data_IF_329117999275
#
_entry.id   IF_329117999275
#
_cell.length_a   1.000
_cell.length_b   1.000
_cell.length_c   1.000
_cell.angle_alpha   90.00
_cell.angle_beta   90.00
_cell.angle_gamma   90.00
#
_symmetry.space_group_name_H-M   'P 1'
#
loop_
_entity.id
_entity.type
_entity.pdbx_description
1 polymer ?
#
# COMPACT_ATOMS: atom_id res chain seq x y z
N UNK A 1 -4.94 -8.20 -16.75
CA UNK A 1 -6.09 -7.58 -15.73
C UNK A 1 -5.80 -7.04 -14.72
N UNK A 2 -5.96 -5.09 -14.71
CA UNK A 2 -4.92 -4.33 -13.96
C UNK A 2 -5.83 -4.22 -12.14
N UNK A 3 -6.75 -4.57 -11.93
CA UNK A 3 -7.38 -4.82 -10.81
C UNK A 3 -8.03 -5.99 -10.56
N UNK A 4 -7.49 -6.29 -9.46
CA UNK A 4 -7.84 -7.92 -9.17
C UNK A 4 -8.71 -8.19 -7.42
N UNK A 5 -9.91 -8.54 -7.14
CA UNK A 5 -10.50 -8.49 -5.72
C UNK A 5 -10.09 -10.20 -5.34
N UNK A 6 -9.27 -10.12 -4.57
CA UNK A 6 -8.88 -10.71 -3.34
C UNK A 6 -10.05 -11.22 -2.04
N UNK A 7 -9.87 -11.70 -1.18
CA UNK A 7 -10.35 -12.04 0.31
C UNK A 7 -10.38 -10.88 1.01
N UNK A 8 -9.21 -10.53 1.54
CA UNK A 8 -8.56 -9.34 2.31
C UNK A 8 -8.40 -7.63 1.66
N UNK A 9 -8.20 -8.44 0.60
CA UNK A 9 -7.15 -7.19 -0.23
C UNK A 9 -7.55 -6.89 -1.31
N UNK A 10 -7.78 -6.34 -2.49
CA UNK A 10 -7.70 -5.63 -3.65
C UNK A 10 -6.29 -5.35 -3.84
N UNK A 11 -5.73 -5.84 -5.17
CA UNK A 11 -4.50 -6.43 -5.93
C UNK A 11 -4.74 -5.32 -7.44
N UNK A 12 -3.67 -4.05 -6.87
CA UNK A 12 -3.64 -3.35 -7.80
C UNK A 12 -2.46 -3.68 -8.83
N UNK A 13 -2.29 -3.84 -10.22
CA UNK A 13 -1.63 -4.36 -11.06
C UNK A 13 -0.66 -3.44 -12.08
N UNK A 14 -0.94 -2.07 -11.95
CA UNK A 14 -0.86 -1.28 -12.39
C UNK A 14 0.95 -1.25 -12.57
N UNK A 15 1.33 -0.18 -13.34
CA UNK A 15 2.82 -0.24 -14.12
C UNK A 15 2.98 1.16 -14.69
N UNK A 16 4.31 1.91 -14.99
CA UNK A 16 4.50 2.99 -15.60
C UNK A 16 3.75 3.06 -16.65
N UNK A 17 3.70 2.35 -17.36
CA UNK A 17 2.74 2.13 -18.88
C UNK A 17 1.15 2.05 -18.40
N UNK A 18 0.74 1.76 -17.55
CA UNK A 18 -0.94 1.16 -17.34
C UNK A 18 -1.29 1.73 -16.06
N UNK A 19 -2.38 2.63 -16.33
CA UNK A 19 -3.12 2.94 -14.81
C UNK A 19 -4.52 2.45 -14.10
N UNK A 20 -4.60 2.46 -13.03
CA UNK A 20 -5.88 1.91 -12.56
C UNK A 20 -6.38 3.11 -11.88
N UNK A 21 -7.88 3.62 -12.01
CA UNK A 21 -8.12 4.82 -11.25
C UNK A 21 -9.41 4.18 -10.85
N UNK A 22 -9.61 4.09 -9.36
CA UNK A 22 -10.64 3.79 -8.78
C UNK A 22 -10.94 4.79 -7.50
N UNK A 23 -12.20 4.99 -7.19
CA UNK A 23 -12.40 5.96 -5.87
C UNK A 23 -12.45 5.22 -4.29
N UNK A 24 -11.70 5.53 -3.49
CA UNK A 24 -11.75 4.88 -2.26
C UNK A 24 -11.82 6.11 -0.61
N UNK A 25 -12.60 5.32 0.13
CA UNK A 25 -13.34 5.57 0.87
C UNK A 25 -12.52 5.22 2.01
N UNK A 26 -12.44 5.66 3.25
CA UNK A 26 -11.86 5.54 4.75
C UNK A 26 -12.81 5.24 5.40
N UNK A 27 -13.65 3.54 5.10
CA UNK A 27 -14.29 3.40 5.64
C UNK A 27 -14.14 1.90 6.07
N UNK A 28 -13.72 1.97 7.79
CA UNK A 28 -13.09 0.81 7.77
C UNK A 28 -14.68 0.01 8.89
N UNK A 29 -14.45 -1.32 8.89
CA UNK A 29 -14.97 -2.06 9.05
C UNK A 29 -15.08 -2.43 10.56
N UNK A 30 -14.24 -2.63 11.02
CA UNK A 30 -13.90 -2.22 12.95
C UNK A 30 -13.66 -1.28 13.25
N UNK A 31 -13.84 -0.70 14.38
CA UNK A 31 -13.98 0.52 15.18
C UNK A 31 -12.24 1.21 14.80
N UNK A 32 -11.66 1.25 13.53
CA UNK A 32 -10.38 1.80 13.93
C UNK A 32 -10.64 3.40 13.76
N UNK A 33 -9.50 4.03 14.39
CA UNK A 33 -9.64 5.60 13.95
C UNK A 33 -9.72 6.02 12.40
N UNK A 34 -10.28 6.43 12.13
CA UNK A 34 -10.32 7.06 10.80
C UNK A 34 -9.16 7.48 10.08
N UNK A 35 -9.12 8.59 11.10
CA UNK A 35 -7.78 9.96 10.89
C UNK A 35 -6.27 8.79 11.03
N UNK A 36 -6.24 7.68 11.56
CA UNK A 36 -5.22 6.87 11.55
C UNK A 36 -4.89 6.12 9.61
N UNK A 37 -6.06 5.99 9.13
CA UNK A 37 -6.55 5.73 7.74
C UNK A 37 -5.74 6.62 6.66
N UNK A 38 -4.59 5.87 6.48
CA UNK A 38 -4.62 6.56 5.05
C UNK A 38 -5.21 7.47 3.74
N UNK A 39 -5.48 8.27 3.49
CA UNK A 39 -6.17 8.35 2.41
C UNK A 39 -5.31 8.26 0.90
N UNK A 40 -6.34 7.39 0.10
CA UNK A 40 -5.67 7.18 -1.02
C UNK A 40 -5.86 7.76 -2.18
N UNK A 41 -4.69 8.02 -2.99
CA UNK A 41 -5.19 8.58 -4.65
C UNK A 41 -6.20 7.90 -5.52
N UNK A 42 -6.99 8.34 -6.47
CA UNK A 42 -7.63 8.28 -6.98
C UNK A 42 -6.81 7.11 -8.38
N UNK A 43 -5.79 7.51 -8.50
CA UNK A 43 -4.76 7.34 -9.98
C UNK A 43 -3.48 6.08 -8.88
N UNK A 44 -3.27 4.66 -9.58
CA UNK A 44 -2.45 3.91 -9.31
C UNK A 44 -2.08 3.80 -10.40
N UNK A 45 -0.47 4.26 -10.68
CA UNK A 45 0.64 3.75 -11.79
C UNK A 45 1.86 2.78 -11.37
N UNK A 46 1.35 2.27 -10.54
CA UNK A 46 2.81 0.84 -10.12
C UNK A 46 1.70 -0.27 -9.25
N UNK A 47 2.35 -1.32 -8.76
CA UNK A 47 1.50 -2.05 -8.06
C UNK A 47 1.13 -1.74 -6.35
N UNK A 48 -0.45 -1.77 -5.88
CA UNK A 48 -0.74 -1.41 -4.50
C UNK A 48 -1.39 -2.54 -4.41
N UNK A 49 -1.73 -2.68 -2.99
CA UNK A 49 -2.53 -3.53 -2.05
C UNK A 49 -3.33 -2.67 -1.21
N UNK A 50 -4.49 -3.11 -1.32
CA UNK A 50 -5.81 -2.19 -0.98
C UNK A 50 -6.35 -2.67 0.27
N UNK A 51 -6.65 -2.72 1.99
CA UNK A 51 -7.12 -3.48 2.24
C UNK A 51 -8.56 -3.33 2.64
N UNK A 52 -9.65 -4.59 2.16
CA UNK A 52 -10.96 -4.40 1.90
C UNK A 52 -11.22 -4.46 3.81
N UNK A 53 -11.12 -4.21 4.74
CA UNK A 53 -11.61 -3.91 5.52
C UNK A 53 -11.57 -2.58 6.05
N UNK A 54 -10.82 -1.76 5.72
CA UNK A 54 -10.48 -0.28 5.93
C UNK A 54 -11.18 0.58 4.70
N UNK A 55 -11.48 0.14 3.53
CA UNK A 55 -12.04 1.06 2.90
C UNK A 55 -13.11 0.40 1.79
N UNK A 56 -13.95 1.28 1.41
CA UNK A 56 -15.32 1.23 0.42
C UNK A 56 -14.43 1.94 -1.10
N UNK A 57 -14.64 1.10 -2.11
CA UNK A 57 -13.65 0.89 -3.50
C UNK A 57 -15.07 0.87 -4.54
N UNK A 58 -14.88 2.35 -5.15
CA UNK A 58 -15.83 2.27 -6.38
C UNK A 58 -14.96 1.97 -8.08
N UNK A 59 -15.02 0.89 -8.44
CA UNK A 59 -14.24 0.59 -9.68
C UNK A 59 -15.16 0.13 -10.59
N UNK A 60 -14.84 0.47 -12.04
CA UNK A 60 -15.64 0.35 -13.14
C UNK A 60 -16.90 0.19 -13.06
N UNK A 61 -18.03 0.73 -12.21
CA UNK A 61 -19.07 1.24 -11.40
C UNK A 61 -19.54 0.37 -10.69
N UNK A 62 -19.10 -0.57 -10.34
CA UNK A 62 -19.09 -1.70 -9.45
C UNK A 62 -18.27 -1.05 -7.63
N UNK A 63 -19.16 -1.01 -6.91
CA UNK A 63 -19.04 -0.17 -5.65
C UNK A 63 -18.60 -1.77 -4.62
N UNK A 64 -17.97 -1.62 -3.96
CA UNK A 64 -16.88 -3.00 -2.99
C UNK A 64 -17.00 -1.74 -1.18
N UNK A 65 -17.80 -2.91 -0.57
CA UNK A 65 -18.42 -1.92 0.22
C UNK A 65 -17.02 -2.51 1.55
N UNK A 66 -16.79 -2.09 2.55
CA UNK A 66 -15.80 -2.57 3.18
C UNK A 66 -16.25 -3.97 3.89
N UNK A 67 -15.12 -4.82 4.34
CA UNK A 67 -16.38 -5.93 4.55
C UNK A 67 -15.01 -6.36 5.95
N UNK A 68 -15.49 -7.56 6.66
CA UNK A 68 -14.77 -8.16 7.28
C UNK A 68 -13.58 -8.30 7.27
N UNK A 69 -12.50 -8.67 7.87
CA UNK A 69 -11.53 -10.04 7.58
C UNK A 69 -11.80 -11.76 7.23
N UNK A 70 -11.47 -12.11 6.83
CA UNK A 70 -11.77 -13.65 6.45
C UNK A 70 -10.26 -14.13 6.94
N UNK A 71 -10.21 -15.45 7.38
CA UNK A 71 -9.81 -16.25 8.04
C UNK A 71 -10.48 -17.85 7.54
N UNK A 72 -9.73 -18.93 6.93
CA UNK A 72 -10.27 -20.54 7.54
C UNK A 72 -10.28 -20.85 8.52
N UNK A 73 -11.20 -22.00 8.96
CA UNK A 73 -11.28 -22.28 10.43
C UNK A 73 -9.74 -22.49 10.25
N UNK A 74 -9.62 -22.75 11.94
CA UNK A 74 -7.98 -22.92 12.50
C UNK A 74 -8.37 -24.60 12.60
N UNK A 75 -6.74 -24.93 12.54
CA UNK A 75 -6.73 -26.26 12.30
C UNK A 75 -6.07 -26.65 14.00
N UNK A 76 -6.67 -27.31 14.38
CA UNK A 76 -5.70 -27.45 16.11
C UNK A 76 -4.90 -29.01 16.09
N UNK A 77 -3.80 -28.74 16.11
CA UNK A 77 -2.97 -30.22 16.60
C UNK A 77 -2.60 -30.35 17.89
N UNK A 78 -2.80 -31.34 18.44
CA UNK A 78 -2.66 -32.04 19.68
C UNK A 78 -2.52 -33.53 19.57
N UNK A 79 -1.55 -33.85 20.51
CA UNK A 79 -1.54 -35.53 20.55
C UNK A 79 -1.40 -35.93 19.41
N UNK A 80 -0.52 -35.69 18.25
CA UNK A 80 -0.63 -36.07 17.36
C UNK A 80 -1.49 -36.17 16.23
N UNK A 81 -2.69 -35.46 16.31
CA UNK A 81 -3.75 -35.45 15.55
C UNK A 81 -4.07 -34.14 15.45
N UNK A 82 -4.35 -33.96 14.59
CA UNK A 82 -4.95 -32.79 13.17
C UNK A 82 -7.11 -32.69 13.92
N UNK A 83 -7.65 -32.01 13.91
CA UNK A 83 -8.52 -31.37 14.14
C UNK A 83 -9.14 -30.20 13.58
N UNK A 84 -10.08 -30.39 12.85
CA UNK A 84 -10.74 -29.09 12.50
C UNK A 84 -12.27 -28.60 13.26
N UNK A 85 -11.90 -27.50 14.45
CA UNK A 85 -13.35 -27.71 15.40
C UNK A 85 -14.29 -27.52 15.10
N UNK A 86 -14.33 -26.28 13.87
CA UNK A 86 -15.44 -25.72 13.72
C UNK A 86 -16.22 -26.71 12.32
N UNK A 87 -15.21 -26.77 11.22
CA UNK A 87 -15.42 -27.53 9.97
C UNK A 87 -15.38 -28.80 10.24
N UNK A 88 -15.85 -29.90 9.14
CA UNK A 88 -15.14 -31.25 8.70
C UNK A 88 -14.17 -30.77 7.72
N UNK A 89 -13.69 -31.63 7.15
CA UNK A 89 -12.41 -31.79 6.28
C UNK A 89 -13.43 -31.97 4.86
N UNK A 90 -13.05 -31.02 3.91
CA UNK A 90 -13.98 -31.47 2.38
C UNK A 90 -12.91 -32.47 1.95
N UNK A 91 -13.75 -33.39 1.08
CA UNK A 91 -13.20 -34.83 1.04
C UNK A 91 -12.13 -34.47 -0.27
N UNK A 92 -11.89 -33.27 -0.47
CA UNK A 92 -10.51 -33.01 -1.37
C UNK A 92 -9.22 -32.63 -0.72
N UNK A 93 -9.13 -32.96 0.81
CA UNK A 93 -8.09 -32.31 1.68
C UNK A 93 -7.24 -33.51 1.71
N UNK A 94 -5.74 -32.70 1.42
CA UNK A 94 -5.10 -33.46 1.83
C UNK A 94 -3.65 -32.89 2.12
N UNK A 95 -2.83 -34.03 2.79
CA UNK A 95 -2.12 -33.55 3.72
C UNK A 95 -0.62 -33.77 2.50
N UNK A 96 0.45 -32.85 2.55
CA UNK A 96 1.68 -32.73 1.91
C UNK A 96 2.84 -32.89 2.03
N UNK A 97 3.31 -34.62 2.60
CA UNK A 97 4.82 -34.69 3.42
C UNK A 97 5.27 -35.28 2.15
N UNK A 98 6.96 -35.06 2.16
CA UNK A 98 8.26 -35.07 1.49
C UNK A 98 7.62 -35.18 -0.21
N UNK A 99 6.99 -34.43 -0.80
CA UNK A 99 6.41 -34.49 -1.98
C UNK A 99 5.44 -35.44 -2.62
N UNK A 100 5.07 -36.06 -1.64
CA UNK A 100 4.05 -37.36 -1.65
C UNK A 100 2.85 -36.29 -1.46
N UNK A 101 1.65 -37.20 -1.66
CA UNK A 101 0.12 -36.60 -1.11
C UNK A 101 -0.28 -37.73 -0.31
N UNK A 102 -0.96 -37.42 0.60
CA UNK A 102 -2.01 -38.33 1.21
C UNK A 102 -3.36 -37.68 1.03
N UNK A 103 -4.30 -38.72 1.22
CA UNK A 103 -5.39 -37.79 1.43
C UNK A 103 -5.75 -38.25 3.20
N UNK A 104 -6.70 -36.84 3.74
CA UNK A 104 -7.54 -36.35 4.77
C UNK A 104 -8.86 -37.26 5.13
N UNK A 105 -9.15 -38.50 5.20
CA UNK A 105 -10.64 -39.37 5.20
C UNK A 105 -11.00 -39.24 6.66
N UNK A 106 -10.61 -38.05 7.47
CA UNK A 106 -11.77 -37.77 8.71
C UNK A 106 -11.18 -36.74 9.85
N UNK A 107 -11.85 -37.02 10.67
CA UNK A 107 -11.28 -35.27 11.56
C UNK A 107 -12.52 -35.92 13.04
N UNK A 108 -11.16 -36.22 14.02
CA UNK A 108 -9.67 -36.16 14.02
C UNK A 108 -8.70 -37.18 12.83
N UNK A 109 -7.72 -36.00 12.30
CA UNK A 109 -7.07 -36.99 11.19
C UNK A 109 -5.48 -37.10 11.77
N UNK A 110 -4.88 -38.27 11.46
CA UNK A 110 -3.53 -38.80 12.14
C UNK A 110 -2.34 -38.36 10.69
N UNK A 111 -1.84 -37.07 10.65
CA UNK A 111 -0.99 -36.70 9.90
C UNK A 111 0.70 -37.90 9.81
N UNK A 112 0.82 -38.18 8.65
CA UNK A 112 1.93 -38.69 8.40
C UNK A 112 3.34 -38.05 8.50
N UNK A 113 3.42 -36.56 9.22
CA UNK A 113 4.42 -36.60 9.93
C UNK A 113 4.66 -35.23 11.14
N UNK A 114 5.20 -35.21 11.56
CA UNK A 114 5.38 -34.00 12.55
C UNK A 114 4.62 -32.74 12.08
N UNK A 115 4.66 -31.21 12.68
CA UNK A 115 4.69 -30.23 12.52
C UNK A 115 6.37 -29.47 11.62
N UNK A 116 6.27 -28.74 11.03
CA UNK A 116 5.58 -27.85 10.11
C UNK A 116 3.86 -29.35 9.15
N UNK A 117 2.92 -28.81 8.99
CA UNK A 117 2.42 -29.77 8.60
C UNK A 117 1.57 -29.19 7.36
N UNK A 118 1.71 -29.66 5.93
CA UNK A 118 1.10 -28.89 4.36
C UNK A 118 -0.18 -29.26 4.60
N UNK A 119 -1.38 -28.52 4.76
CA UNK A 119 -2.86 -29.51 4.54
C UNK A 119 -3.18 -28.67 3.29
N UNK A 120 -3.47 -29.05 1.81
CA UNK A 120 -4.39 -28.18 0.81
C UNK A 120 -5.90 -28.88 1.49
N UNK A 121 -6.65 -28.06 2.29
CA UNK A 121 -8.33 -27.70 1.12
C UNK A 121 -9.18 -27.54 0.54
N UNK A 122 -8.07 -26.67 -0.43
CA UNK A 122 -8.51 -26.54 -1.51
C UNK A 122 -8.02 -25.88 -3.01
N UNK A 123 -8.18 -25.68 -4.17
CA UNK A 123 -7.27 -25.74 -5.29
C UNK A 123 -6.49 -24.23 -4.75
N UNK A 124 -5.26 -24.22 -5.15
CA UNK A 124 -4.42 -22.84 -4.32
C UNK A 124 -4.38 -22.37 -3.46
N UNK A 125 -4.78 -23.00 -2.54
CA UNK A 125 -4.32 -22.97 -1.05
C UNK A 125 -3.53 -24.11 -0.07
N UNK A 126 -2.63 -23.12 0.18
CA UNK A 126 -1.23 -24.90 1.37
C UNK A 126 -1.23 -23.74 2.91
N UNK A 127 -2.35 -24.31 3.42
CA UNK A 127 -2.65 -24.22 5.10
C UNK A 127 -1.29 -25.16 5.49
N UNK A 128 -0.54 -23.75 6.23
CA UNK A 128 0.96 -24.81 6.99
C UNK A 128 0.41 -24.80 8.75
N UNK A 129 0.55 -25.66 9.11
CA UNK A 129 0.14 -25.84 11.15
C UNK A 129 1.12 -25.96 10.97
N UNK A 130 2.03 -24.95 12.15
CA UNK A 130 3.41 -24.88 12.67
C UNK A 130 4.39 -24.10 12.05
N UNK A 131 5.50 -23.83 12.37
CA UNK A 131 6.90 -22.74 12.00
C UNK A 131 7.71 -24.04 11.56
N UNK A 132 8.38 -23.81 10.38
CA UNK A 132 9.37 -24.19 9.99
C UNK A 132 11.31 -24.08 10.34
N UNK A 133 10.98 -23.64 11.71
CA UNK A 133 12.24 -23.37 12.50
C UNK A 133 12.09 -23.66 13.98
N UNK A 134 12.20 -24.86 14.77
CA UNK A 134 11.85 -24.39 15.82
C UNK A 134 13.08 -24.78 16.84
N UNK A 135 13.35 -24.89 18.26
CA UNK A 135 13.94 -24.55 19.58
C UNK A 135 15.05 -22.90 19.34
N UNK A 136 16.04 -23.56 19.63
CA UNK A 136 17.02 -22.13 19.48
C UNK A 136 17.70 -22.33 17.90
N UNK A 137 18.11 -20.77 16.96
CA UNK A 137 18.72 -20.51 16.31
C UNK A 137 19.48 -19.63 15.91
N UNK A 138 20.20 -19.13 14.69
CA UNK A 138 20.46 -17.81 14.68
C UNK A 138 20.32 -17.48 13.09
N UNK A 139 20.42 -16.33 12.83
CA UNK A 139 20.52 -15.92 11.54
C UNK A 139 21.34 -14.70 11.32
N UNK A 140 21.41 -14.08 10.27
CA UNK A 140 22.83 -13.29 10.15
C UNK A 140 21.55 -11.87 9.73
N UNK A 141 21.87 -11.04 10.47
CA UNK A 141 20.78 -9.75 10.39
C UNK A 141 21.92 -9.06 9.25
N UNK A 142 20.94 -8.44 8.21
CA UNK A 142 21.25 -7.52 7.27
C UNK A 142 20.66 -6.23 7.16
N UNK A 143 20.85 -5.30 7.45
CA UNK A 143 20.43 -3.87 7.11
C UNK A 143 19.98 -3.28 5.94
N UNK A 144 18.86 -3.20 5.53
CA UNK A 144 18.39 -3.15 4.43
C UNK A 144 17.68 -1.80 4.45
N UNK A 145 17.85 -0.90 3.62
CA UNK A 145 17.12 0.51 3.08
C UNK A 145 15.87 0.19 2.90
N UNK A 146 14.95 0.81 4.19
CA UNK A 146 13.68 0.82 4.69
C UNK A 146 13.16 1.97 3.24
N UNK A 147 12.21 1.25 2.40
CA UNK A 147 11.20 1.91 1.70
C UNK A 147 10.33 2.53 2.06
N UNK A 148 9.95 3.95 1.98
CA UNK A 148 8.92 4.64 2.08
C UNK A 148 7.92 4.81 1.11
N UNK A 149 6.49 4.70 1.05
CA UNK A 149 5.44 5.19 -0.15
C UNK A 149 5.50 6.31 0.53
N UNK A 150 5.28 7.15 -0.14
CA UNK A 150 4.89 8.81 -0.56
C UNK A 150 4.37 8.59 -1.48
N UNK A 151 3.40 9.93 -1.40
CA UNK A 151 2.99 10.61 -3.05
C UNK A 151 3.84 11.81 -3.62
N UNK A 152 3.73 11.57 -4.84
CA UNK A 152 4.32 13.01 -5.39
C UNK A 152 2.88 13.21 -6.52
N UNK A 153 3.25 14.86 -7.37
CA UNK A 153 2.23 15.21 -8.46
C UNK A 153 3.25 14.70 -9.62
N UNK A 154 2.55 13.98 -10.49
CA UNK A 154 2.88 14.03 -11.58
C UNK A 154 2.63 14.85 -12.45
N UNK A 155 3.90 15.64 -13.26
CA UNK A 155 3.34 16.98 -13.69
C UNK A 155 2.91 16.69 -15.46
N UNK A 156 3.14 15.22 -15.72
CA UNK A 156 2.73 14.52 -16.78
C UNK A 156 0.73 14.16 -16.88
N UNK A 157 0.47 14.08 -15.92
CA UNK A 157 -0.65 13.85 -15.13
C UNK A 157 -1.70 15.24 -15.53
N UNK A 158 -1.01 16.15 -14.74
CA UNK A 158 -1.81 17.66 -15.17
C UNK A 158 -1.80 18.27 -16.09
N UNK A 159 -0.53 18.60 -16.87
CA UNK A 159 -0.51 19.54 -18.05
C UNK A 159 -0.96 19.01 -19.07
N UNK A 160 -1.49 19.57 -19.98
CA UNK A 160 -1.81 19.46 -21.33
C UNK A 160 -0.81 18.61 -22.08
N UNK A 161 -1.00 17.43 -22.58
CA UNK A 161 0.00 16.99 -23.45
C UNK A 161 0.05 17.50 -25.46
N UNK A 162 -0.45 18.02 -25.22
CA UNK A 162 -0.64 19.20 -26.30
C UNK A 162 0.50 20.13 -26.14
N UNK A 163 1.08 20.66 -25.16
CA UNK A 163 1.70 21.78 -24.64
C UNK A 163 3.17 21.57 -24.83
N UNK A 164 3.88 22.19 -25.58
CA UNK A 164 5.39 21.99 -25.62
C UNK A 164 5.96 22.15 -24.42
N UNK A 165 7.44 21.72 -23.85
CA UNK A 165 8.47 22.46 -22.64
C UNK A 165 7.95 23.73 -22.99
N UNK A 166 8.38 24.45 -23.54
CA UNK A 166 8.72 26.00 -23.69
C UNK A 166 7.34 26.18 -23.23
N UNK A 167 6.07 26.29 -24.02
CA UNK A 167 4.71 26.49 -23.28
C UNK A 167 4.68 26.48 -22.12
N UNK A 168 5.15 25.50 -21.44
CA UNK A 168 5.05 24.90 -19.86
C UNK A 168 6.19 25.60 -19.03
N UNK A 169 6.99 26.05 -19.50
CA UNK A 169 8.27 27.04 -18.38
C UNK A 169 7.64 28.07 -18.65
N UNK A 170 6.98 28.81 -19.78
CA UNK A 170 6.38 30.24 -19.32
C UNK A 170 5.24 30.51 -18.63
N UNK A 171 4.43 29.11 -18.75
CA UNK A 171 3.22 29.11 -17.66
C UNK A 171 4.12 29.09 -16.02
N UNK A 172 5.09 27.98 -15.81
CA UNK A 172 5.65 27.80 -14.70
C UNK A 172 5.86 29.58 -13.95
N UNK A 173 6.83 30.35 -15.12
CA UNK A 173 7.03 31.64 -14.81
C UNK A 173 5.99 32.78 -14.46
N UNK A 174 5.06 32.34 -15.31
CA UNK A 174 3.71 32.75 -14.12
C UNK A 174 3.27 32.54 -13.22
N UNK A 175 3.48 31.50 -12.13
CA UNK A 175 2.47 31.00 -11.14
C UNK A 175 3.32 31.91 -9.40
N UNK A 176 2.25 31.52 -8.58
CA UNK A 176 2.93 32.55 -7.76
C UNK A 176 3.45 31.47 -6.65
N UNK A 177 4.93 30.77 -7.19
CA UNK A 177 5.57 29.81 -6.33
C UNK A 177 7.12 30.93 -6.32
N UNK A 178 7.80 31.15 -5.11
CA UNK A 178 9.21 31.37 -4.93
C UNK A 178 9.72 30.87 -5.75
N UNK A 179 11.51 31.60 -5.36
CA UNK A 179 12.04 31.32 -6.95
C UNK A 179 12.69 29.94 -6.81
N UNK A 180 12.69 29.52 -5.76
CA UNK A 180 13.59 27.68 -5.62
C UNK A 180 12.59 26.66 -5.89
N UNK A 181 11.49 26.88 -5.53
CA UNK A 181 10.37 26.39 -5.77
C UNK A 181 9.88 26.25 -7.25
N UNK A 182 10.25 27.65 -7.97
CA UNK A 182 10.19 27.70 -9.73
C UNK A 182 11.10 26.65 -10.01
N UNK A 183 12.40 27.03 -9.90
CA UNK A 183 13.71 26.17 -10.13
C UNK A 183 13.31 24.74 -10.05
N UNK A 184 12.33 24.23 -8.47
CA UNK A 184 12.19 22.77 -8.81
C UNK A 184 11.56 22.60 -9.90
N UNK A 185 9.79 23.33 -10.28
CA UNK A 185 9.64 23.01 -11.17
C UNK A 185 9.83 23.26 -12.55
N UNK A 186 11.06 23.70 -12.94
CA UNK A 186 11.52 23.50 -14.24
C UNK A 186 12.35 22.09 -13.92
N UNK A 187 12.93 22.14 -13.00
CA UNK A 187 13.94 21.04 -13.01
C UNK A 187 12.75 19.49 -13.51
N UNK A 188 11.77 19.83 -12.77
CA UNK A 188 10.66 18.55 -13.19
C UNK A 188 9.94 18.70 -14.27
N UNK A 189 10.27 19.89 -15.44
CA UNK A 189 9.48 19.47 -16.43
C UNK A 189 10.70 18.93 -16.94
N UNK A 190 11.87 19.65 -17.43
CA UNK A 190 12.84 18.71 -17.58
C UNK A 190 13.07 17.10 -17.88
N UNK A 191 12.47 16.34 -16.72
CA UNK A 191 12.40 15.37 -16.07
C UNK A 191 11.34 14.52 -16.56
N UNK A 192 10.02 15.22 -16.95
CA UNK A 192 9.13 15.21 -17.12
C UNK A 192 9.20 14.58 -19.17
N UNK A 193 10.07 15.46 -19.77
CA UNK A 193 10.28 15.78 -21.59
C UNK A 193 11.34 14.91 -21.95
N UNK A 194 12.49 14.61 -20.73
CA UNK A 194 13.65 14.07 -21.02
C UNK A 194 13.71 12.45 -20.90
N UNK A 195 12.55 11.98 -20.86
CA UNK A 195 11.98 10.60 -20.90
C UNK A 195 10.90 10.19 -20.78
N UNK A 196 10.63 8.37 -20.80
CA UNK A 196 9.41 7.46 -20.50
C UNK A 196 8.58 7.58 -18.91
N UNK A 197 7.71 7.69 -18.85
CA UNK A 197 6.92 7.21 -18.00
C UNK A 197 7.66 6.53 -16.47
N UNK A 198 8.46 5.21 -17.19
CA UNK A 198 9.35 4.68 -16.20
C UNK A 198 10.85 5.31 -16.04
N UNK A 199 11.39 5.93 -16.50
CA UNK A 199 12.22 6.50 -16.58
C UNK A 199 12.11 7.97 -15.30
N UNK A 200 10.33 8.64 -15.34
CA UNK A 200 10.31 9.42 -15.21
C UNK A 200 10.36 9.17 -13.34
N UNK A 201 9.69 8.12 -12.87
CA UNK A 201 9.12 7.43 -11.72
C UNK A 201 10.95 6.90 -11.28
N UNK A 202 11.72 6.51 -11.60
CA UNK A 202 12.88 6.46 -11.19
C UNK A 202 13.95 7.70 -10.96
N UNK A 203 14.10 8.57 -11.72
CA UNK A 203 14.65 9.93 -11.87
C UNK A 203 13.95 10.17 -9.95
N UNK A 204 12.43 10.32 -10.11
CA UNK A 204 11.59 10.64 -9.05
C UNK A 204 12.18 10.10 -7.81
N UNK A 205 12.38 8.63 -7.90
CA UNK A 205 12.39 7.91 -6.43
C UNK A 205 14.02 8.28 -6.24
N UNK A 206 15.30 8.18 -6.88
CA UNK A 206 16.34 8.70 -7.03
C UNK A 206 15.92 10.10 -6.19
N UNK A 207 15.86 11.47 -6.71
CA UNK A 207 15.41 12.90 -5.82
C UNK A 207 15.02 12.37 -4.36
N UNK A 208 13.66 11.80 -4.46
CA UNK A 208 13.39 11.25 -3.21
C UNK A 208 14.08 10.74 -2.17
N UNK A 209 15.17 9.87 -2.37
CA UNK A 209 16.12 9.34 -1.51
C UNK A 209 17.46 10.49 -1.20
N UNK A 210 17.81 11.03 -2.40
CA UNK A 210 18.89 12.12 -2.20
C UNK A 210 18.95 13.62 -2.36
N UNK A 211 17.93 14.22 -2.65
CA UNK A 211 17.87 15.20 -2.52
C UNK A 211 16.30 15.60 -1.92
N UNK A 212 16.32 15.72 -0.55
CA UNK A 212 15.04 15.75 0.69
C UNK A 212 14.46 17.20 0.65
N UNK A 213 15.00 18.71 0.29
CA UNK A 213 14.53 19.76 -0.33
C UNK A 213 13.22 19.70 -0.86
N UNK A 214 13.85 19.15 -2.29
CA UNK A 214 12.92 18.74 -3.63
C UNK A 214 11.91 17.75 -3.23
N UNK A 215 11.82 16.46 -2.53
CA UNK A 215 11.29 15.59 -2.18
C UNK A 215 9.92 16.17 -1.35
N UNK A 216 10.60 17.05 -0.67
CA UNK A 216 9.47 17.97 0.00
C UNK A 216 8.79 18.55 -0.68
N UNK A 217 9.40 19.71 -1.09
CA UNK A 217 8.16 20.07 -2.47
C UNK A 217 7.50 19.41 -3.61
N UNK A 218 8.10 18.37 -3.85
CA UNK A 218 6.99 17.55 -4.56
C UNK A 218 5.92 16.58 -3.82
N UNK A 219 6.46 16.68 -2.49
CA UNK A 219 5.18 15.57 -1.31
C UNK A 219 4.33 16.73 -1.01
N UNK A 220 4.74 17.79 -0.47
CA UNK A 220 3.96 18.88 0.21
C UNK A 220 3.37 19.97 -0.62
N UNK A 221 4.54 20.69 -1.21
CA UNK A 221 3.95 21.99 -1.67
C UNK A 221 3.97 22.07 -3.00
N UNK A 222 4.12 21.42 -3.88
CA UNK A 222 3.12 21.27 -5.34
C UNK A 222 1.91 21.02 -5.49
N UNK A 223 1.29 20.23 -4.17
CA UNK A 223 -0.44 20.19 -4.36
C UNK A 223 -1.10 21.80 -4.08
N UNK A 224 -0.21 22.94 -3.84
CA UNK A 224 -0.92 24.00 -3.59
C UNK A 224 -1.75 24.54 -4.58
N UNK A 225 -2.62 25.66 -4.59
CA UNK A 225 -3.39 26.04 -5.10
C UNK A 225 -2.70 26.84 -6.61
N UNK A 226 -1.81 27.15 -6.47
CA UNK A 226 -0.63 27.99 -7.20
C UNK A 226 -0.59 26.94 -8.17
N UNK A 227 -0.47 25.64 -8.31
CA UNK A 227 -0.28 24.74 -9.58
C UNK A 227 -1.90 24.84 -10.78
N UNK A 228 -3.15 25.05 -10.47
CA UNK A 228 -4.18 24.95 -10.80
C UNK A 228 -3.87 25.70 -12.34
N UNK A 229 -3.37 26.89 -12.12
CA UNK A 229 -3.09 27.46 -13.95
C UNK A 229 -2.47 26.40 -15.48
N UNK A 230 -1.67 25.28 -14.50
CA UNK A 230 -0.74 23.83 -15.34
C UNK A 230 -2.28 22.82 -15.18
N UNK A 231 -2.86 22.79 -14.34
CA UNK A 231 -3.83 21.50 -14.51
C UNK A 231 -4.94 21.76 -15.80
N UNK A 232 -4.77 20.61 -16.84
CA UNK A 232 -6.11 20.56 -17.80
C UNK A 232 -7.44 19.87 -17.57
N UNK A 233 -8.50 20.60 -18.06
CA UNK A 233 -9.69 19.98 -18.05
C UNK A 233 -10.83 20.36 -17.19
N UNK A 234 -11.94 20.18 -17.31
CA UNK A 234 -13.00 20.92 -16.68
C UNK A 234 -12.86 20.11 -14.97
N UNK A 235 -11.83 19.97 -14.54
CA UNK A 235 -11.44 19.56 -13.04
C UNK A 235 -11.67 20.50 -12.52
N UNK A 236 -11.65 22.25 -12.49
CA UNK A 236 -12.28 23.33 -11.57
C UNK A 236 -13.42 23.48 -11.75
N UNK A 237 -14.29 23.29 -12.93
CA UNK A 237 -15.86 23.02 -12.62
C UNK A 237 -16.71 22.39 -12.00
N UNK A 238 -16.44 20.95 -11.83
CA UNK A 238 -16.51 19.95 -11.13
C UNK A 238 -16.80 20.45 -9.61
N UNK A 239 -15.85 21.56 -8.63
CA UNK A 239 -15.55 21.85 -7.46
C UNK A 239 -16.21 22.73 -7.33
N UNK A 240 -16.27 23.69 -8.27
CA UNK A 240 -16.77 25.18 -8.25
C UNK A 240 -18.64 25.07 -8.39
N UNK A 241 -18.97 23.97 -8.37
CA UNK A 241 -20.47 23.42 -8.77
C UNK A 241 -20.77 23.39 -8.04
N UNK A 242 -20.28 22.43 -6.95
CA UNK A 242 -21.06 21.62 -5.65
C UNK A 242 -20.32 22.49 -4.62
N UNK A 243 -19.38 23.19 -4.34
CA UNK A 243 -18.99 24.23 -3.23
C UNK A 243 -20.05 25.79 -3.20
N UNK A 244 -20.14 25.89 -2.07
CA UNK A 244 -21.33 26.95 -1.39
C UNK A 244 -20.55 28.29 -1.79
N UNK A 245 -21.56 29.20 -2.38
CA UNK A 245 -20.98 29.99 -3.65
C UNK A 245 -20.38 31.00 -2.54
N UNK A 246 -20.77 31.49 -1.16
CA UNK A 246 -20.63 32.30 -0.15
C UNK A 246 -18.85 31.60 0.31
N UNK A 247 -18.67 30.64 0.34
CA UNK A 247 -17.12 30.19 0.82
C UNK A 247 -16.32 30.55 -0.44
N UNK A 248 -16.88 30.20 -1.86
CA UNK A 248 -15.60 30.83 -3.00
C UNK A 248 -15.63 32.12 -3.01
N UNK A 249 -17.07 32.86 -2.54
CA UNK A 249 -16.72 34.36 -2.70
C UNK A 249 -15.91 35.08 -1.20
N UNK A 250 -15.58 34.15 -0.32
CA UNK A 250 -14.55 34.31 0.63
C UNK A 250 -13.17 34.45 0.60
N UNK A 251 -13.40 33.51 -0.48
CA UNK A 251 -11.63 32.89 -1.01
C UNK A 251 -11.10 33.98 -1.81
N UNK A 252 -12.10 34.28 -2.83
CA UNK A 252 -11.29 34.48 -4.17
C UNK A 252 -11.19 35.90 -4.33
N UNK A 253 -10.98 36.84 -3.13
CA UNK A 253 -10.61 38.16 -3.14
C UNK A 253 -9.09 37.59 -3.15
N UNK A 254 -8.48 36.93 -2.24
CA UNK A 254 -7.17 36.70 -1.82
C UNK A 254 -6.44 35.43 -2.78
N UNK A 255 -6.94 35.24 -3.80
CA UNK A 255 -6.49 34.40 -4.56
C UNK A 255 -5.69 34.85 -5.60
N UNK A 256 -4.01 34.63 -5.79
CA UNK A 256 -3.43 34.82 -6.43
C UNK A 256 -3.85 35.18 -8.06
N UNK A 257 -3.34 36.42 -9.05
CA UNK A 257 -4.11 36.50 -10.47
C UNK A 257 -4.20 35.43 -11.15
N UNK A 258 -3.12 34.70 -11.42
CA UNK A 258 -3.26 33.42 -12.26
C UNK A 258 -4.03 32.30 -11.89
N UNK A 259 -4.33 32.21 -10.83
CA UNK A 259 -5.79 31.04 -10.27
C UNK A 259 -6.99 31.33 -10.40
N UNK A 260 -6.88 33.24 -10.53
CA UNK A 260 -8.82 33.82 -10.24
C UNK A 260 -8.53 33.80 -12.03
N UNK A 261 -7.83 33.98 -12.57
CA UNK A 261 -7.73 34.31 -14.27
C UNK A 261 -8.21 32.47 -14.57
N UNK A 262 -7.60 31.85 -14.11
CA UNK A 262 -8.35 30.40 -14.69
C UNK A 262 -9.58 29.98 -13.81
N UNK A 263 -9.98 30.76 -12.53
CA UNK A 263 -11.57 30.26 -12.19
C UNK A 263 -12.36 30.88 -12.68
N UNK A 264 -12.09 32.54 -13.43
CA UNK A 264 -13.27 33.07 -14.33
C UNK A 264 -13.31 32.01 -15.68
N UNK A 265 -12.10 31.87 -16.20
CA UNK A 265 -12.07 30.99 -17.54
C UNK A 265 -12.98 29.83 -17.70
N UNK A 266 -13.22 29.44 -16.58
CA UNK A 266 -13.54 27.96 -16.29
C UNK A 266 -14.96 27.98 -15.94
N UNK A 267 -15.79 28.87 -15.33
CA UNK A 267 -17.29 29.23 -14.56
C UNK A 267 -17.75 29.91 -16.04
N UNK A 268 -19.22 29.82 -15.85
CA UNK A 268 -20.11 31.09 -16.66
C UNK A 268 -20.11 32.56 -15.81
N UNK A 269 -19.70 33.59 -16.72
CA UNK A 269 -20.34 34.42 -16.30
C UNK A 269 -21.30 35.04 -15.50
N UNK A 270 -22.81 34.31 -15.79
CA UNK A 270 -23.34 34.84 -14.54
C UNK A 270 -23.18 33.58 -13.29
N UNK A 271 -22.59 32.84 -13.21
CA UNK A 271 -22.18 31.97 -12.12
C UNK A 271 -21.00 33.13 -11.29
N UNK A 272 -20.26 33.17 -12.09
CA UNK A 272 -19.25 34.34 -11.53
C UNK A 272 -19.98 35.42 -10.53
N UNK A 273 -20.53 36.17 -11.44
CA UNK A 273 -21.76 37.21 -10.67
C UNK A 273 -22.50 36.46 -9.23
N UNK A 274 -22.82 35.81 -9.39
CA UNK A 274 -24.12 35.22 -8.58
C UNK A 274 -22.96 35.10 -7.43
N UNK A 275 -21.46 34.69 -7.53
CA UNK A 275 -20.49 34.52 -6.41
C UNK A 275 -20.29 35.49 -5.73
N UNK A 276 -20.43 36.51 -6.61
CA UNK A 276 -19.43 37.92 -6.23
C UNK A 276 -20.73 38.60 -5.39
N UNK A 277 -21.58 38.52 -5.60
CA UNK A 277 -23.09 38.80 -5.15
C UNK A 277 -23.53 38.31 -3.71
N UNK A 278 -23.10 36.86 -3.85
CA UNK A 278 -23.34 36.03 -2.73
C UNK A 278 -22.76 36.78 -0.70
N UNK A 279 -23.76 36.54 0.05
CA UNK A 279 -22.96 37.20 1.25
C UNK A 279 -21.93 36.16 1.83
N UNK A 280 -21.07 36.67 2.32
CA UNK A 280 -19.96 35.84 2.49
C UNK A 280 -19.67 35.28 3.76
N UNK A 281 -19.52 34.04 3.51
CA UNK A 281 -19.49 32.96 4.65
C UNK A 281 -17.62 32.52 5.06
N UNK A 282 -17.05 32.96 6.15
CA UNK A 282 -15.88 32.03 6.70
C UNK A 282 -15.98 30.45 6.54
N UNK A 283 -15.30 30.38 5.79
CA UNK A 283 -15.09 28.56 6.16
C UNK A 283 -14.30 28.18 7.11
N UNK A 284 -14.85 27.23 7.51
CA UNK A 284 -14.49 25.97 8.76
C UNK A 284 -12.95 25.60 8.22
N UNK A 285 -11.92 25.11 8.99
CA UNK A 285 -10.62 24.43 8.72
C UNK A 285 -11.14 23.50 7.88
N UNK A 286 -10.53 23.30 6.58
CA UNK A 286 -10.40 22.09 5.88
C UNK A 286 -11.87 22.66 4.66
N UNK A 287 -12.30 23.58 4.84
CA UNK A 287 -13.45 24.04 3.99
C UNK A 287 -13.24 24.93 2.65
N UNK A 288 -12.27 25.86 3.44
CA UNK A 288 -11.57 26.58 2.15
C UNK A 288 -12.04 26.08 0.55
N UNK A 289 -11.92 27.45 -0.20
CA UNK A 289 -11.57 26.68 -1.91
C UNK A 289 -10.54 26.82 -1.59
N UNK A 290 -9.04 26.90 -1.49
CA UNK A 290 -7.91 26.61 -1.67
C UNK A 290 -7.94 25.26 -1.00
N UNK A 291 -8.06 25.13 0.30
CA UNK A 291 -7.99 23.20 0.59
C UNK A 291 -9.03 22.54 0.23
N UNK A 292 -9.88 22.95 -0.49
CA UNK A 292 -10.92 21.80 -1.09
C UNK A 292 -9.77 21.29 -2.36
N UNK A 293 -9.62 22.44 -3.42
CA UNK A 293 -8.78 22.71 -4.64
C UNK A 293 -7.49 21.48 -4.23
N UNK A 294 -6.94 21.94 -3.26
CA UNK A 294 -5.95 21.39 -3.01
C UNK A 294 -5.46 19.87 -2.54
N UNK A 295 -6.74 19.59 -1.79
CA UNK A 295 -7.30 18.26 -1.58
C UNK A 295 -7.75 17.46 -2.84
N UNK A 296 -8.71 18.03 -3.67
CA UNK A 296 -9.04 17.52 -4.75
C UNK A 296 -7.72 17.38 -5.84
N UNK A 297 -6.93 18.33 -6.32
CA UNK A 297 -5.68 17.79 -6.95
C UNK A 297 -4.84 16.55 -6.34
N UNK A 298 -4.62 16.61 -4.89
CA UNK A 298 -3.62 15.20 -4.12
C UNK A 298 -4.39 14.36 -4.54
N UNK A 299 -5.87 14.37 -4.53
CA UNK A 299 -6.81 12.90 -4.20
C UNK A 299 -6.86 12.42 -5.82
N UNK A 300 -7.09 13.45 -7.24
CA UNK A 300 -6.86 13.14 -8.35
C UNK A 300 -5.40 13.04 -8.94
N UNK A 301 -4.65 13.40 -8.81
CA UNK A 301 -3.66 13.46 -10.05
C UNK A 301 -2.65 12.67 -9.07
N UNK A 302 -2.62 12.58 -7.71
CA UNK A 302 -1.12 12.11 -7.02
C UNK A 302 -0.79 10.91 -7.34
N UNK A 303 0.76 10.53 -7.19
CA UNK A 303 0.32 9.01 -7.18
C UNK A 303 1.51 8.45 -6.54
N UNK A 304 1.28 7.56 -6.12
CA UNK A 304 2.22 6.83 -5.22
C UNK A 304 3.55 6.29 -5.79
N UNK A 305 4.85 6.65 -5.10
CA UNK A 305 5.92 6.52 -5.38
C UNK A 305 6.83 5.40 -4.17
N UNK A 306 7.55 4.93 -4.31
CA UNK A 306 8.85 4.09 -3.27
C UNK A 306 10.10 4.82 -4.01
N UNK A 307 10.27 5.44 -2.34
CA UNK A 307 11.70 5.39 -1.90
C UNK A 307 12.42 5.15 -0.80
N UNK A 308 13.50 5.25 -0.99
CA UNK A 308 14.79 4.87 0.05
C UNK A 308 14.83 5.72 1.24
N UNK A 309 14.25 5.64 2.73
CA UNK A 309 14.36 6.41 3.96
C UNK A 309 14.27 5.17 5.01
N UNK A 310 14.87 5.93 5.86
CA UNK A 310 15.27 4.27 7.28
C UNK A 310 16.00 2.84 6.93
N UNK A 311 16.12 2.52 8.02
CA UNK A 311 16.75 0.96 7.35
C UNK A 311 15.70 0.22 8.81
N UNK A 312 15.49 -1.62 8.05
CA UNK A 312 15.04 -2.41 8.73
C UNK A 312 16.21 -3.64 8.69
N UNK A 313 15.72 -4.09 8.93
CA UNK A 313 16.51 -5.69 9.78
C UNK A 313 15.95 -6.71 8.74
N UNK A 314 16.20 -6.98 7.58
CA UNK A 314 16.32 -8.70 7.06
C UNK A 314 17.27 -9.79 7.47
N UNK A 315 16.72 -10.79 7.79
CA UNK A 315 17.53 -12.06 8.12
C UNK A 315 18.03 -13.17 6.86
N UNK A 316 18.91 -13.75 6.76
CA UNK A 316 19.29 -14.61 6.14
C UNK A 316 19.75 -15.93 6.95
N UNK A 317 19.68 -17.13 6.73
CA UNK A 317 20.51 -18.77 7.75
C UNK A 317 21.89 -18.75 6.93
N UNK A 318 22.46 -18.45 5.86
CA UNK A 318 23.77 -18.38 5.23
C UNK A 318 24.77 -17.03 5.34
N UNK A 319 25.79 -17.09 5.67
CA UNK A 319 26.33 -15.60 5.90
C UNK A 319 27.62 -15.58 4.43
N UNK A 320 27.32 -16.72 3.59
CA UNK A 320 28.48 -16.50 2.93
C UNK A 320 27.89 -15.82 0.93
N UNK A 321 26.98 -15.58 0.96
CA UNK A 321 26.12 -15.15 0.09
C UNK A 321 26.42 -12.91 0.67
N UNK A 322 26.93 -12.83 1.54
CA UNK A 322 26.91 -12.09 2.05
C UNK A 322 28.42 -10.75 1.80
N UNK A 323 29.41 -11.48 0.31
CA UNK A 323 30.86 -11.07 0.65
C UNK A 323 30.82 -9.69 -0.41
N UNK A 324 29.74 -9.34 -0.86
CA UNK A 324 29.12 -7.96 -1.47
C UNK A 324 29.09 -7.16 -0.86
N UNK A 325 28.54 -6.31 0.47
CA UNK A 325 28.16 -6.04 1.16
C UNK A 325 28.87 -5.25 2.45
N UNK A 326 30.12 -4.85 2.88
CA UNK A 326 31.00 -4.74 3.28
C UNK A 326 30.79 -3.78 5.37
N UNK A 327 29.18 -3.58 5.31
CA UNK A 327 28.39 -3.29 6.60
C UNK A 327 27.86 -4.97 7.18
N UNK A 328 28.76 -5.39 7.93
CA UNK A 328 28.45 -6.28 8.73
C UNK A 328 27.40 -7.19 9.39
N UNK A 329 27.84 -8.40 8.84
CA UNK A 329 26.46 -9.28 9.15
C UNK A 329 26.73 -9.82 10.62
N UNK A 330 25.71 -9.28 11.19
CA UNK A 330 25.47 -9.22 12.62
C UNK A 330 24.68 -10.69 13.05
N UNK A 331 25.42 -11.78 13.76
CA UNK A 331 24.57 -13.27 14.00
C UNK A 331 23.91 -12.16 14.93
N UNK A 332 22.70 -12.96 14.81
CA UNK A 332 21.73 -12.75 16.30
C UNK A 332 21.08 -14.19 16.62
N UNK A 333 21.40 -14.42 17.74
CA UNK A 333 20.67 -15.73 18.62
C UNK A 333 19.02 -15.24 18.57
N UNK A 334 18.10 -16.32 18.16
CA UNK A 334 16.54 -16.34 17.71
C UNK A 334 16.30 -17.77 19.07
N UNK A 335 14.83 -17.57 19.83
CA UNK A 335 14.18 -18.91 20.50
C UNK A 335 12.95 -19.02 20.23
N UNK A 336 11.95 -20.03 19.45
CA UNK A 336 11.42 -19.89 19.32
C UNK A 336 10.38 -20.01 20.33
N UNK A 337 9.16 -19.96 20.16
CA UNK A 337 8.20 -20.55 21.44
C UNK A 337 7.91 -21.55 21.91
N UNK A 338 7.77 -22.40 23.20
CA UNK A 338 7.49 -23.60 23.04
C UNK A 338 6.70 -24.70 22.47
N UNK A 339 5.69 -23.86 21.58
CA UNK A 339 4.51 -24.46 21.40
C UNK A 339 3.68 -24.00 19.87
N UNK A 340 4.95 -23.98 18.52
CA UNK A 340 4.77 -23.37 17.44
C UNK A 340 3.69 -24.20 16.59
N UNK A 341 3.36 -25.30 16.74
CA UNK A 341 2.43 -26.20 16.61
C UNK A 341 1.11 -25.23 16.22
N UNK A 342 0.76 -24.16 17.40
CA UNK A 342 -0.31 -23.73 17.69
C UNK A 342 -0.77 -23.02 17.02
N UNK A 343 0.21 -22.77 15.75
CA UNK A 343 0.26 -21.46 14.45
C UNK A 343 -0.34 -21.90 13.44
N UNK A 344 -0.82 -21.41 12.66
CA UNK A 344 -1.53 -21.48 11.38
C UNK A 344 -1.34 -20.57 10.40
N UNK A 345 -0.33 -20.92 9.69
CA UNK A 345 -0.43 -20.51 8.02
C UNK A 345 -1.03 -20.37 7.32
N UNK A 346 -1.87 -19.94 6.85
CA UNK A 346 -3.08 -19.85 6.07
C UNK A 346 -2.57 -19.12 4.43
N UNK A 347 -2.61 -19.70 3.64
CA UNK A 347 -1.89 -18.95 2.28
C UNK A 347 -3.06 -19.14 1.12
N UNK A 348 -3.16 -18.42 0.10
CA UNK A 348 -4.12 -18.44 -0.95
C UNK A 348 -3.30 -18.00 -2.29
N UNK A 349 -3.28 -18.50 -3.41
CA UNK A 349 -2.48 -17.53 -4.44
C UNK A 349 -1.47 -18.49 -4.55
N UNK A 350 -0.44 -17.64 -4.53
CA UNK A 350 1.14 -17.81 -5.36
C UNK A 350 1.52 -18.32 -3.82
N UNK A 351 2.47 -19.51 -3.63
CA UNK A 351 3.11 -20.13 -1.98
C UNK A 351 4.31 -18.90 -2.08
N UNK A 352 4.44 -17.56 -1.83
CA UNK A 352 5.73 -16.96 -1.59
C UNK A 352 6.18 -16.60 -0.31
N UNK A 353 5.51 -17.02 0.34
CA UNK A 353 6.09 -16.54 1.91
C UNK A 353 5.71 -17.71 2.87
N UNK A 354 6.91 -17.76 3.58
CA UNK A 354 6.48 -18.92 4.58
C UNK A 354 6.60 -18.69 6.19
N UNK A 355 6.24 -19.09 6.47
CA UNK A 355 6.11 -19.02 8.44
C UNK A 355 7.29 -19.31 8.52
N UNK A 356 8.95 -19.07 9.38
CA UNK A 356 10.08 -18.89 9.02
C UNK A 356 10.01 -19.80 10.83
N UNK A 357 9.41 -18.81 11.75
CA UNK A 357 9.44 -18.95 12.94
C UNK A 357 8.77 -17.48 14.01
N UNK A 358 8.32 -18.59 15.28
CA UNK A 358 7.15 -17.43 15.72
C UNK A 358 8.43 -17.43 17.48
N UNK A 359 8.43 -16.11 17.81
CA UNK A 359 9.33 -15.88 18.88
C UNK A 359 8.28 -15.08 20.07
N UNK A 360 8.75 -14.77 20.87
CA UNK A 360 7.99 -13.90 22.08
C UNK A 360 7.80 -12.58 21.58
N UNK A 361 8.25 -12.22 20.56
CA UNK A 361 8.79 -10.36 20.60
C UNK A 361 7.85 -10.61 18.92
N UNK A 362 8.66 -11.66 17.98
CA UNK A 362 8.32 -11.42 16.39
C UNK A 362 7.88 -12.32 15.80
N UNK A 363 7.15 -12.77 14.70
CA UNK A 363 6.90 -13.27 13.61
C UNK A 363 7.97 -13.24 12.56
N UNK A 364 8.61 -14.30 12.11
CA UNK A 364 9.92 -14.10 11.20
C UNK A 364 9.22 -15.40 10.54
N UNK A 365 9.46 -14.44 8.86
CA UNK A 365 8.12 -15.29 7.78
C UNK A 365 10.16 -15.19 6.59
N UNK A 366 9.69 -16.42 6.24
CA UNK A 366 10.94 -16.54 4.69
C UNK A 366 10.38 -16.02 3.40
N UNK A 367 10.75 -15.35 2.49
CA UNK A 367 10.33 -15.29 1.53
C UNK A 367 10.87 -16.58 0.03
N UNK A 368 9.81 -16.83 -0.46
CA UNK A 368 10.43 -17.82 -1.28
C UNK A 368 10.95 -17.76 -2.86
N UNK A 369 10.34 -16.26 -3.04
CA UNK A 369 10.60 -15.68 -4.55
C UNK A 369 10.37 -14.76 -4.71
N UNK A 370 10.93 -14.16 -5.69
CA UNK A 370 10.97 -12.38 -5.44
C UNK A 370 9.69 -11.64 -5.91
N UNK A 371 9.06 -10.98 -4.60
CA UNK A 371 8.36 -10.33 -4.45
C UNK A 371 8.35 -8.90 -4.17
N UNK A 372 7.35 -8.17 -4.85
CA UNK A 372 7.46 -6.84 -5.51
C UNK A 372 7.21 -5.87 -4.30
N UNK A 373 5.86 -5.97 -3.53
CA UNK A 373 5.39 -5.77 -3.18
C UNK A 373 4.26 -6.89 -1.61
N UNK A 374 4.58 -6.53 -0.33
CA UNK A 374 3.89 -7.58 0.51
C UNK A 374 3.56 -6.24 1.69
N UNK A 375 2.55 -7.01 2.40
CA UNK A 375 1.64 -6.06 3.10
C UNK A 375 1.31 -6.93 4.20
N UNK A 376 1.28 -6.28 5.61
CA UNK A 376 0.77 -7.30 6.78
C UNK A 376 0.08 -6.47 8.12
N UNK A 377 -1.13 -6.77 8.18
CA UNK A 377 -2.10 -6.04 8.92
C UNK A 377 -1.89 -6.97 10.10
N UNK A 378 -1.78 -6.37 11.09
CA UNK A 378 -1.63 -7.36 12.13
C UNK A 378 -3.08 -6.94 12.71
N UNK A 379 -4.01 -7.50 13.70
CA UNK A 379 -5.21 -6.93 14.01
C UNK A 379 -4.95 -7.20 15.74
N UNK A 380 -4.29 -6.35 16.46
CA UNK A 380 -4.25 -6.27 17.98
C UNK A 380 -5.51 -6.62 18.79
N UNK A 381 -6.33 -5.42 18.60
CA UNK A 381 -7.80 -5.22 18.47
C UNK A 381 -8.90 -4.88 17.91
N UNK A 382 -10.22 -4.80 18.23
CA UNK A 382 -11.02 -4.29 17.39
C UNK A 382 -10.96 -2.74 16.86
N UNK A 383 -9.93 -1.86 17.85
CA UNK A 383 -9.79 -1.06 17.62
C UNK A 383 -8.72 -0.72 17.33
N UNK A 384 -7.19 -0.88 17.49
CA UNK A 384 -5.74 -1.04 17.16
C UNK A 384 -5.59 -1.77 16.22
N UNK A 385 -4.93 -1.59 15.17
CA UNK A 385 -3.76 -2.41 14.46
C UNK A 385 -2.39 -1.96 13.93
N UNK A 386 -1.58 -2.67 13.68
CA UNK A 386 -0.23 -2.55 12.87
C UNK A 386 -0.09 -3.01 11.90
N UNK A 387 0.27 -1.87 11.14
CA UNK A 387 0.72 -2.24 9.59
C UNK A 387 2.56 -2.25 9.35
N UNK A 388 2.89 -3.33 8.87
CA UNK A 388 3.75 -3.56 7.87
C UNK A 388 4.27 -3.76 6.26
N UNK A 389 4.76 -3.06 5.85
CA UNK A 389 4.74 -3.26 4.25
C UNK A 389 6.64 -3.21 4.13
N UNK A 390 6.84 -3.89 2.76
CA UNK A 390 7.77 -4.57 2.27
C UNK A 390 8.02 -4.89 1.02
N UNK A 391 9.31 -4.20 0.31
CA UNK A 391 9.26 -4.09 -1.10
C UNK A 391 10.25 -4.42 -1.59
N UNK A 392 10.13 -4.97 -2.90
CA UNK A 392 11.66 -5.49 -3.86
C UNK A 392 12.38 -6.83 -2.87
N UNK A 393 11.74 -7.41 -2.07
CA UNK A 393 12.36 -8.46 -0.91
C UNK A 393 12.72 -9.90 -2.57
N UNK A 394 13.96 -9.95 -2.33
CA UNK A 394 14.35 -11.45 -3.16
C UNK A 394 14.79 -12.43 -2.12
N UNK A 395 14.48 -14.01 -2.61
CA UNK A 395 14.52 -15.05 -2.14
C UNK A 395 15.28 -15.13 -1.08
N UNK A 396 15.18 -16.24 -0.16
CA UNK A 396 15.79 -16.59 0.69
C UNK A 396 15.74 -15.03 2.16
N UNK A 397 15.08 -14.59 2.12
CA UNK A 397 15.22 -13.17 2.90
C UNK A 397 13.95 -13.70 4.35
N UNK A 398 14.68 -13.13 4.86
CA UNK A 398 13.43 -13.58 6.38
C UNK A 398 12.43 -12.06 6.90
N UNK A 399 11.65 -11.88 6.94
CA UNK A 399 11.04 -10.63 7.30
C UNK A 399 10.65 -10.73 8.66
N UNK A 400 11.06 -9.59 9.33
CA UNK A 400 10.40 -9.56 10.84
C UNK A 400 9.20 -8.27 10.96
N UNK A 401 7.94 -9.78 11.60
CA UNK A 401 6.74 -8.42 12.37
C UNK A 401 6.60 -9.08 13.54
N UNK A 402 6.31 -7.71 14.43
CA UNK A 402 6.13 -8.06 15.79
C UNK A 402 5.34 -9.01 16.18
N UNK A 403 5.24 -9.49 17.21
CA UNK A 403 4.54 -10.31 17.70
C UNK A 403 3.61 -9.60 19.18
N UNK A 404 2.23 -9.58 18.82
CA UNK A 404 1.57 -9.09 20.08
C UNK A 404 1.49 -10.80 20.80
N UNK A 405 1.35 -10.84 22.21
CA UNK A 405 0.49 -11.72 22.80
C UNK A 405 -1.15 -12.02 22.47
N UNK A 406 -1.81 -10.98 22.63
CA UNK A 406 -2.79 -10.61 22.24
C UNK A 406 -3.44 -10.99 20.82
N UNK A 407 -2.49 -10.33 19.97
CA UNK A 407 -2.77 -10.47 18.39
C UNK A 407 -3.77 -11.41 18.15
N UNK A 408 -4.97 -10.73 17.67
CA UNK A 408 -5.62 -12.09 16.80
C UNK A 408 -5.91 -12.74 16.20
N UNK A 409 -5.29 -12.09 14.72
CA UNK A 409 -4.89 -12.40 13.75
C UNK A 409 -3.84 -11.64 12.99
N UNK A 410 -3.05 -11.96 12.18
CA UNK A 410 -2.31 -11.04 11.02
C UNK A 410 -2.82 -11.50 9.87
N UNK A 411 -3.37 -10.58 8.88
CA UNK A 411 -4.20 -10.61 7.97
C UNK A 411 -2.24 -10.05 6.56
N UNK A 412 -2.04 -10.70 5.53
CA UNK A 412 -1.17 -10.16 5.08
C UNK A 412 -1.45 -10.55 3.41
N UNK A 413 -0.68 -9.79 2.56
CA UNK A 413 -1.14 -9.87 0.93
C UNK A 413 0.08 -9.52 0.39
N UNK A 414 0.51 -9.66 -0.81
CA UNK A 414 1.42 -9.58 -1.74
C UNK A 414 1.39 -10.10 -3.03
N UNK A 415 2.40 -9.74 -3.89
CA UNK A 415 2.04 -9.10 -5.08
C UNK A 415 3.94 -9.68 -5.79
N UNK A 416 4.12 -10.64 -6.63
CA UNK A 416 5.71 -11.05 -7.05
C UNK A 416 5.74 -10.35 -8.34
N UNK A 417 7.23 -10.69 -8.44
CA UNK A 417 7.31 -10.20 -9.64
C UNK A 417 6.74 -10.34 -11.44
N UNK A 418 6.61 -11.36 -11.41
CA UNK A 418 5.57 -12.25 -12.28
C UNK A 418 4.11 -11.70 -12.58
N UNK A 419 3.76 -10.54 -11.53
CA UNK A 419 2.69 -10.19 -11.19
C UNK A 419 1.16 -11.12 -10.68
N UNK A 420 2.25 -12.29 -10.00
CA UNK A 420 0.86 -13.32 -9.53
C UNK A 420 1.19 -12.61 -7.87
N UNK A 421 -0.32 -12.71 -7.34
CA UNK A 421 -1.03 -12.04 -6.35
C UNK A 421 -1.16 -13.44 -5.33
N UNK A 422 -0.93 -13.13 -3.91
CA UNK A 422 -1.44 -14.06 -3.35
C UNK A 422 -2.16 -13.04 -1.85
N UNK A 423 -2.77 -13.97 -0.64
CA UNK A 423 -3.29 -13.58 0.64
C UNK A 423 -2.53 -14.60 1.83
N UNK A 424 -2.68 -14.31 2.62
CA UNK A 424 -1.91 -14.86 3.89
C UNK A 424 -2.57 -14.58 5.07
N UNK A 425 -3.09 -15.73 5.90
CA UNK A 425 -3.16 -15.07 7.22
C UNK A 425 -2.75 -15.71 8.26
N UNK A 426 -2.15 -15.63 9.48
CA UNK A 426 -1.84 -16.42 10.60
C UNK A 426 -2.49 -16.35 11.75
N UNK A 427 -3.02 -17.14 12.41
CA UNK A 427 -3.78 -17.78 12.91
C UNK A 427 -2.95 -18.63 14.62
N UNK A 428 -3.22 -17.78 15.44
CA UNK A 428 -2.46 -18.97 17.11
C UNK A 428 -3.41 -19.28 17.82
N UNK A 429 -4.29 -19.03 17.66
CA UNK A 429 -5.67 -19.70 18.69
C UNK A 429 -7.24 -20.35 17.74
N UNK A 430 -7.60 -21.05 17.95
CA UNK A 430 -8.92 -21.10 17.46
C UNK A 430 -10.22 -20.02 18.00
N UNK A 431 -10.31 -19.45 16.71
CA UNK A 431 -11.37 -18.14 16.57
C UNK A 431 -12.61 -18.37 16.20
#
# INVERSE_FOLDING_TARGET
MLFQEGTNYFFILANPDSVVRLKAHAEPFYDFDKTEIEELPHLFASFGIVPRFLYSVEYDRITYPSQNMRSKAYLRYENGTLSSPSERFPETTIEIADGTTFRVKGNPYHPSGAPPLFISREANELPVVGALKKGEFKLFRQRRNQTISTRYLSLKDIVNPELSEIEVEKKIETLYFDAKEKSYLFRLVKILYAGTPSEEQTVVSNLFSHEPEFAVFLRDQIFRIEILPLIHGPFLNRILVSMDERIVRFSFPRLSPPVRAMIEKNISKNKLKSILDSPVKKPESGESLEETIEREIYRNFSRKIYYENGIFSIYRENAEEMKTDPNSAVEVPFRSVPYPEKYNLQIRGKNSIELYAITDRVLLFRVSEWIEIVRFDTMISKRERDERFFLKLPPGRILEVPFFPEFKLVCGAGITAEKKTFEFCVLGFDY
#
